data_IF_639202968839
#
_entry.id   IF_639202968839
#
_cell.length_a   1.000
_cell.length_b   1.000
_cell.length_c   1.000
_cell.angle_alpha   90.00
_cell.angle_beta   90.00
_cell.angle_gamma   90.00
#
_symmetry.space_group_name_H-M   'P 1'
#
loop_
_entity.id
_entity.type
_entity.pdbx_description
1 polymer ?
#
# COMPACT_ATOMS: atom_id res chain seq x y z
N UNK A 1 -20.01 -0.59 -3.61
CA UNK A 1 -20.60 0.82 -2.89
C UNK A 1 -20.02 1.05 -1.75
N UNK A 2 -18.51 1.06 -1.13
CA UNK A 2 -17.88 1.64 -0.63
C UNK A 2 -18.70 2.66 0.66
N UNK A 3 -19.06 1.87 2.11
CA UNK A 3 -19.58 2.61 3.15
C UNK A 3 -18.59 3.55 3.81
N UNK A 4 -18.76 5.18 4.11
CA UNK A 4 -17.83 5.26 5.03
C UNK A 4 -18.04 5.55 6.11
N UNK A 5 -17.42 4.69 7.11
CA UNK A 5 -17.70 4.32 8.44
C UNK A 5 -16.30 3.89 9.41
N UNK A 6 -15.43 5.08 9.09
CA UNK A 6 -14.07 5.28 9.43
C UNK A 6 -13.67 5.28 11.00
N UNK A 7 -12.83 4.57 11.51
CA UNK A 7 -12.66 5.10 12.83
C UNK A 7 -11.70 6.28 12.90
N UNK A 8 -12.25 7.07 13.66
CA UNK A 8 -11.61 8.76 13.91
C UNK A 8 -11.00 8.68 15.16
N UNK A 9 -11.22 7.56 16.06
CA UNK A 9 -10.04 7.68 18.05
C UNK A 9 -9.14 6.59 17.32
N UNK A 10 -7.91 7.06 17.98
CA UNK A 10 -7.30 5.52 18.59
C UNK A 10 -8.32 4.43 19.32
N UNK A 11 -7.85 3.17 19.10
CA UNK A 11 -8.32 2.18 19.32
C UNK A 11 -7.58 0.84 19.81
N UNK A 12 -7.83 -0.03 20.45
CA UNK A 12 -7.55 -1.22 20.27
C UNK A 12 -7.00 -2.08 19.62
N UNK A 13 -6.09 -2.77 19.64
CA UNK A 13 -6.17 -4.09 19.06
C UNK A 13 -5.75 -5.67 19.82
N UNK A 14 -6.29 -6.38 20.14
CA UNK A 14 -5.87 -7.59 20.35
C UNK A 14 -4.90 -8.65 19.41
N UNK A 15 -3.15 -8.79 20.06
CA UNK A 15 -2.64 -9.64 19.55
C UNK A 15 -2.28 -11.09 20.26
N UNK A 16 -1.64 -12.25 19.15
CA UNK A 16 -1.12 -13.15 20.39
C UNK A 16 -0.23 -12.53 21.41
N UNK A 17 -0.12 -13.70 22.34
CA UNK A 17 1.02 -14.13 23.17
C UNK A 17 0.40 -12.87 24.72
N UNK A 18 -0.92 -12.43 24.74
CA UNK A 18 -1.33 -11.78 25.35
C UNK A 18 -0.86 -10.29 25.31
N UNK A 19 -0.43 -10.26 23.93
CA UNK A 19 -0.13 -8.37 23.82
C UNK A 19 -1.23 -7.68 23.24
N UNK A 20 -1.39 -6.31 23.51
CA UNK A 20 -2.46 -5.32 22.84
C UNK A 20 -1.73 -4.21 22.43
N UNK A 21 -2.23 -3.82 21.37
CA UNK A 21 -1.55 -2.17 20.60
C UNK A 21 -2.47 -1.44 21.04
N UNK A 22 -2.98 -0.30 21.13
CA UNK A 22 -3.25 1.03 20.78
C UNK A 22 -2.67 1.85 19.24
N UNK A 23 -3.81 1.93 18.24
CA UNK A 23 -3.46 2.44 17.04
C UNK A 23 -3.56 3.69 16.46
N UNK A 24 -3.84 4.78 16.27
CA UNK A 24 -4.16 5.11 15.17
C UNK A 24 -5.30 4.85 14.57
N UNK A 25 -6.12 5.34 13.85
CA UNK A 25 -6.85 4.68 12.75
C UNK A 25 -5.87 5.12 11.16
N UNK A 26 -5.98 4.01 10.42
CA UNK A 26 -5.62 3.93 9.31
C UNK A 26 -5.95 5.14 8.40
N UNK A 27 -5.03 5.64 8.17
CA UNK A 27 -5.28 6.97 7.42
C UNK A 27 -5.08 6.90 6.13
N UNK A 28 -4.78 7.63 5.22
CA UNK A 28 -4.03 7.77 3.48
C UNK A 28 -2.56 8.21 4.39
N UNK A 29 -2.52 9.46 4.74
CA UNK A 29 -1.36 9.33 5.34
C UNK A 29 0.00 8.66 6.21
N UNK A 30 -0.71 7.49 7.02
CA UNK A 30 -0.11 6.45 7.25
C UNK A 30 0.24 5.68 6.22
N UNK A 31 -0.59 5.51 5.80
CA UNK A 31 0.01 4.52 4.20
C UNK A 31 0.42 4.68 3.65
N UNK A 32 0.44 6.10 2.64
CA UNK A 32 1.53 6.24 2.01
C UNK A 32 2.98 6.55 2.48
N UNK A 33 2.99 7.06 3.88
CA UNK A 33 4.16 7.33 4.43
C UNK A 33 5.10 6.13 4.93
N UNK A 34 4.28 4.65 4.85
CA UNK A 34 4.27 3.52 5.25
C UNK A 34 4.70 2.60 3.57
N UNK A 35 4.35 2.87 2.33
CA UNK A 35 4.95 2.38 1.13
C UNK A 35 6.14 3.52 0.32
N UNK A 36 5.98 4.38 0.91
CA UNK A 36 7.06 5.43 0.28
C UNK A 36 8.64 4.80 0.89
N UNK A 37 7.90 4.55 2.58
CA UNK A 37 9.51 4.20 3.34
C UNK A 37 9.90 2.63 2.60
N UNK A 38 9.27 1.65 1.78
CA UNK A 38 9.52 0.62 1.62
C UNK A 38 10.05 0.70 -0.07
N UNK A 39 9.19 1.90 -0.63
CA UNK A 39 9.86 1.88 -1.78
C UNK A 39 11.34 2.22 -1.72
N UNK A 40 11.38 3.17 -0.83
CA UNK A 40 12.75 4.12 -0.58
C UNK A 40 14.10 3.02 -0.10
N UNK A 41 13.76 2.05 0.70
CA UNK A 41 14.68 1.18 1.05
C UNK A 41 14.47 0.17 0.07
N UNK A 42 14.00 -0.30 -0.86
CA UNK A 42 14.13 -1.52 -2.18
C UNK A 42 14.86 -0.65 -3.50
N UNK A 43 14.75 0.76 -3.26
CA UNK A 43 15.37 1.78 -4.04
C UNK A 43 16.95 1.74 -3.74
N UNK A 44 17.40 2.09 -2.16
CA UNK A 44 18.49 2.01 -1.90
C UNK A 44 19.22 0.66 -2.13
N UNK A 45 18.72 -0.46 -1.60
CA UNK A 45 19.75 -1.82 -1.59
C UNK A 45 19.89 -1.95 -2.99
N UNK A 46 18.81 -1.43 -4.06
CA UNK A 46 19.25 -1.81 -5.78
C UNK A 46 20.53 -1.27 -6.03
N UNK A 47 20.30 0.37 -5.27
CA UNK A 47 20.97 1.34 -6.23
C UNK A 47 23.02 0.80 -5.32
N UNK A 48 22.92 0.34 -4.23
CA UNK A 48 23.58 0.07 -3.10
C UNK A 48 24.77 -1.43 -3.64
N UNK A 49 23.88 -1.96 -3.99
CA UNK A 49 24.19 -3.64 -4.70
C UNK A 49 24.63 -2.97 -5.82
N UNK A 50 24.69 -2.56 -6.69
CA UNK A 50 25.03 -2.26 -8.33
C UNK A 50 25.95 -1.72 -7.85
N UNK A 51 26.36 -0.25 -6.66
CA UNK A 51 27.19 0.28 -6.79
C UNK A 51 28.43 -0.68 -5.95
N UNK A 52 28.07 -1.78 -5.47
CA UNK A 52 29.53 -2.50 -5.02
C UNK A 52 30.02 -3.89 -6.12
N UNK A 53 28.41 -4.22 -6.58
CA UNK A 53 28.96 -5.04 -7.80
C UNK A 53 29.89 -4.09 -9.07
N UNK A 54 29.64 -2.80 -9.41
CA UNK A 54 30.50 -2.06 -10.74
C UNK A 54 31.89 -2.14 -10.05
N UNK A 55 32.26 -2.06 -8.97
CA UNK A 55 33.63 -2.11 -8.20
C UNK A 55 34.31 -3.34 -7.52
N UNK A 56 33.23 -4.78 -7.87
CA UNK A 56 34.00 -5.79 -7.76
C UNK A 56 33.96 -6.10 -5.97
N UNK A 57 33.14 -5.19 -5.06
CA UNK A 57 32.82 -5.31 -4.11
C UNK A 57 32.10 -6.75 -3.74
N UNK A 58 32.15 -6.89 -2.56
CA UNK A 58 31.67 -8.50 -1.89
C UNK A 58 29.44 -7.38 -2.01
N UNK A 59 28.71 -7.90 -1.97
CA UNK A 59 27.46 -7.91 -2.10
C UNK A 59 26.54 -8.80 -0.65
N UNK A 60 27.14 -10.17 -0.61
CA UNK A 60 26.58 -11.01 -0.16
C UNK A 60 25.34 -10.60 1.33
N UNK A 61 25.82 -9.37 1.45
CA UNK A 61 25.29 -9.14 3.15
C UNK A 61 24.01 -8.29 2.10
N UNK A 62 24.12 -7.73 1.21
CA UNK A 62 22.97 -6.98 0.68
C UNK A 62 21.59 -8.06 0.51
N UNK A 63 20.48 -7.59 0.25
CA UNK A 63 19.22 -8.65 0.12
C UNK A 63 18.99 -8.76 -1.91
N UNK A 64 18.79 -9.40 -2.21
CA UNK A 64 18.73 -9.55 -3.91
C UNK A 64 17.09 -9.20 -3.89
N UNK A 65 16.95 -7.84 -3.91
CA UNK A 65 15.89 -7.15 -4.30
C UNK A 65 15.63 -6.94 -6.09
N UNK A 66 16.39 -7.49 -6.81
CA UNK A 66 15.60 -8.10 -7.75
C UNK A 66 15.11 -8.90 -8.11
N UNK A 67 15.62 -10.42 -7.25
CA UNK A 67 14.56 -11.56 -6.93
C UNK A 67 12.86 -11.07 -6.64
N UNK A 68 12.30 -11.47 -7.01
CA UNK A 68 10.90 -11.00 -7.32
C UNK A 68 10.33 -12.19 -5.38
N UNK A 69 11.01 -12.74 -5.51
CA UNK A 69 10.27 -13.98 -4.29
C UNK A 69 10.80 -12.95 -2.67
N UNK A 70 12.15 -12.68 -2.65
CA UNK A 70 12.80 -11.67 -2.17
C UNK A 70 12.23 -10.75 -1.98
N UNK A 71 11.87 -9.81 -2.53
CA UNK A 71 11.19 -8.20 -2.72
C UNK A 71 9.84 -8.28 -2.27
N UNK A 72 9.32 -9.35 -3.01
CA UNK A 72 7.89 -9.24 -2.48
C UNK A 72 7.42 -9.72 -0.71
N UNK A 73 8.37 -10.45 -0.15
CA UNK A 73 8.72 -10.66 1.43
C UNK A 73 8.90 -9.55 2.18
N UNK A 74 10.22 -8.95 1.51
CA UNK A 74 10.84 -7.90 1.84
C UNK A 74 10.04 -6.59 2.30
N UNK A 75 9.26 -6.36 0.90
CA UNK A 75 8.10 -5.27 0.92
C UNK A 75 7.12 -5.19 2.04
N UNK A 76 6.12 -7.05 1.85
CA UNK A 76 5.36 -6.94 3.10
C UNK A 76 5.72 -6.77 4.69
N UNK A 77 6.83 -7.53 4.38
CA UNK A 77 7.43 -7.39 5.87
C UNK A 77 7.77 -5.84 6.52
N UNK A 78 8.31 -5.06 5.77
CA UNK A 78 9.08 -3.44 5.79
C UNK A 78 8.07 -2.65 5.70
N UNK A 79 6.18 -3.34 5.35
CA UNK A 79 5.01 -2.92 5.14
C UNK A 79 4.60 -2.61 6.73
N UNK A 80 4.33 -3.56 7.29
CA UNK A 80 3.96 -3.93 8.18
C UNK A 80 4.26 -2.98 9.33
N UNK A 81 5.77 -2.74 9.07
CA UNK A 81 6.76 -2.70 10.48
C UNK A 81 6.43 -0.71 10.51
N UNK A 82 6.90 -0.77 8.80
CA UNK A 82 6.22 1.13 9.03
C UNK A 82 5.05 1.51 9.29
N UNK A 83 4.01 0.73 9.16
CA UNK A 83 2.60 0.76 9.58
C UNK A 83 2.16 0.93 11.05
N UNK A 84 3.11 -0.48 11.47
CA UNK A 84 3.20 -0.37 13.11
C UNK A 84 3.55 0.83 14.09
N UNK A 85 4.90 1.57 13.23
CA UNK A 85 5.95 2.60 13.49
C UNK A 85 4.63 4.24 13.32
N UNK A 86 3.71 3.53 12.29
CA UNK A 86 3.38 5.20 12.26
C UNK A 86 1.86 4.85 13.57
N UNK A 87 1.34 3.67 13.28
CA UNK A 87 0.26 3.86 13.98
C UNK A 87 -0.16 3.60 15.62
N UNK A 88 0.91 3.15 16.11
CA UNK A 88 0.92 2.13 17.50
C UNK A 88 1.71 3.37 18.53
N UNK A 89 1.06 3.85 19.48
CA UNK A 89 0.82 5.02 20.75
C UNK A 89 1.02 4.56 21.63
N UNK A 90 0.45 3.16 22.73
CA UNK A 90 0.54 2.58 23.55
C UNK A 90 0.67 0.95 23.50
N UNK A 91 0.97 0.19 24.19
CA UNK A 91 0.63 -1.45 24.64
C UNK A 91 1.05 -1.88 25.82
N UNK A 92 0.02 -2.73 25.69
CA UNK A 92 0.62 -3.98 27.07
C UNK A 92 0.53 -5.04 26.77
N UNK A 93 1.27 -5.75 27.53
CA UNK A 93 1.81 -7.87 27.45
C UNK A 93 3.81 -7.51 26.72
N UNK A 94 4.23 -6.37 26.46
CA UNK A 94 4.82 -6.37 25.70
C UNK A 94 6.79 -6.03 26.78
N UNK A 95 7.49 -6.60 27.41
CA UNK A 95 8.17 -6.56 28.23
C UNK A 95 9.54 -6.24 27.33
N UNK A 96 10.53 -6.09 27.83
CA UNK A 96 12.18 -5.75 27.92
C UNK A 96 12.69 -6.90 27.66
N UNK A 97 13.94 -6.98 27.28
CA UNK A 97 14.93 -8.14 26.73
C UNK A 97 15.38 -8.25 28.49
N UNK A 98 15.54 -7.91 29.38
CA UNK A 98 15.91 -8.11 30.78
C UNK A 98 14.87 -6.92 31.84
N UNK A 99 14.09 -8.15 32.49
CA UNK A 99 13.55 -8.38 33.38
C UNK A 99 11.64 -8.47 33.09
N UNK A 100 11.34 -8.41 33.90
CA UNK A 100 9.55 -7.80 33.83
C UNK A 100 8.96 -6.33 33.57
N UNK A 101 10.14 -5.19 33.43
CA UNK A 101 10.03 -4.21 32.85
C UNK A 101 8.60 -3.74 31.30
N UNK A 102 8.20 -2.86 31.25
CA UNK A 102 6.98 -2.67 29.88
C UNK A 102 8.53 -1.95 28.91
N UNK A 103 8.28 -2.59 28.15
CA UNK A 103 9.12 -1.85 26.92
C UNK A 103 8.41 -0.91 26.77
N UNK A 104 9.69 0.51 26.05
CA UNK A 104 9.19 1.75 25.70
C UNK A 104 8.68 1.80 24.16
N UNK A 105 7.54 2.60 23.85
CA UNK A 105 7.04 2.28 22.30
C UNK A 105 8.04 3.50 21.54
N UNK A 106 8.76 3.25 20.77
CA UNK A 106 9.36 3.76 20.01
C UNK A 106 9.86 2.87 18.57
N UNK A 107 10.32 3.39 17.21
CA UNK A 107 10.35 2.63 16.17
C UNK A 107 11.31 1.10 16.53
N UNK A 108 12.10 1.15 17.19
CA UNK A 108 13.44 -0.42 17.32
C UNK A 108 12.33 -1.11 18.06
N UNK A 109 11.44 -0.72 19.11
CA UNK A 109 11.00 -2.24 19.98
C UNK A 109 9.52 -2.44 19.24
N UNK A 110 9.15 -1.25 18.66
CA UNK A 110 7.94 -2.18 17.59
C UNK A 110 8.59 -2.49 16.38
N UNK A 111 9.47 -2.30 16.00
CA UNK A 111 10.07 -3.40 14.86
C UNK A 111 10.61 -4.63 15.29
N UNK A 112 11.20 -4.62 16.22
CA UNK A 112 11.51 -6.07 17.33
C UNK A 112 9.99 -6.50 17.24
N UNK A 113 8.90 -5.89 17.70
CA UNK A 113 7.17 -6.52 18.36
C UNK A 113 6.85 -7.24 16.76
N UNK A 114 7.22 -6.74 15.99
CA UNK A 114 6.89 -6.64 14.39
C UNK A 114 7.53 -7.90 13.80
N UNK A 115 8.57 -8.16 14.06
CA UNK A 115 9.83 -9.36 13.52
C UNK A 115 9.12 -10.69 14.41
N UNK A 116 8.18 -10.87 15.61
CA UNK A 116 7.57 -12.04 15.55
C UNK A 116 6.31 -12.25 14.67
N UNK A 117 6.43 -12.80 14.06
CA UNK A 117 5.46 -13.67 12.74
C UNK A 117 4.33 -13.67 12.90
N UNK A 118 4.06 -14.32 13.92
CA UNK A 118 2.37 -14.39 14.54
C UNK A 118 1.72 -13.25 14.58
N UNK A 119 2.67 -12.32 15.46
CA UNK A 119 2.56 -11.00 15.96
C UNK A 119 1.66 -10.29 14.65
N UNK A 120 2.94 -9.85 13.47
CA UNK A 120 2.96 -9.44 12.75
C UNK A 120 1.40 -9.48 11.73
N UNK A 121 1.63 -10.77 11.41
CA UNK A 121 -0.07 -11.34 10.77
C UNK A 121 -1.26 -10.74 11.15
N UNK A 122 -1.18 -11.02 12.50
CA UNK A 122 -2.55 -10.60 12.98
C UNK A 122 -2.52 -9.02 13.35
N UNK A 123 -1.45 -8.27 13.45
CA UNK A 123 -1.88 -6.77 13.20
C UNK A 123 -1.68 -6.22 12.42
N UNK A 124 -1.56 -7.14 10.54
CA UNK A 124 -1.56 -6.95 9.64
C UNK A 124 -3.28 -7.18 9.00
N UNK A 125 -3.64 -8.22 9.73
CA UNK A 125 -4.86 -8.53 9.75
C UNK A 125 -6.51 -7.80 10.06
N UNK A 126 -5.63 -6.98 11.49
CA UNK A 126 -6.99 -6.41 12.25
C UNK A 126 -6.73 -4.73 11.86
N UNK A 127 -5.57 -4.14 10.97
CA UNK A 127 -5.27 -3.27 10.93
C UNK A 127 -5.68 -2.68 9.90
N UNK A 128 -5.72 -3.67 8.69
CA UNK A 128 -5.87 -3.23 7.43
C UNK A 128 -7.48 -4.15 6.71
N UNK A 129 -8.25 -4.49 8.14
CA UNK A 129 -8.99 -5.37 7.94
C UNK A 129 -10.54 -4.06 6.81
N UNK A 130 -10.11 -2.85 6.90
CA UNK A 130 -11.07 -1.83 6.23
C UNK A 130 -10.79 -2.27 4.64
N UNK A 131 -9.53 -2.40 4.18
CA UNK A 131 -9.11 -2.57 2.63
C UNK A 131 -9.58 -4.51 2.31
N UNK A 132 -9.58 -5.18 3.37
CA UNK A 132 -10.17 -6.27 3.05
C UNK A 132 -12.06 -6.61 2.47
N UNK A 133 -12.53 -4.91 3.10
CA UNK A 133 -14.09 -4.94 3.05
C UNK A 133 -14.40 -4.62 1.61
N UNK A 134 -13.65 -3.40 0.97
CA UNK A 134 -13.77 -3.05 -0.06
C UNK A 134 -13.70 -4.03 -1.37
N UNK A 135 -12.62 -4.75 -1.27
CA UNK A 135 -12.06 -6.15 -1.92
C UNK A 135 -13.31 -6.75 -2.29
N UNK A 136 -14.17 -7.13 -1.17
CA UNK A 136 -15.08 -8.34 -1.09
C UNK A 136 -16.51 -7.81 -1.91
N UNK A 137 -16.62 -6.07 -1.47
CA UNK A 137 -18.07 -5.08 -1.91
C UNK A 137 -17.84 -5.44 -3.61
N UNK A 138 -16.04 -5.03 -4.03
CA UNK A 138 -15.78 -4.91 -5.50
C UNK A 138 -16.16 -6.75 -6.14
N UNK A 139 -15.75 -7.46 -5.78
CA UNK A 139 -16.33 -9.13 -6.54
C UNK A 139 -17.48 -9.07 -6.13
N UNK A 140 -18.19 -8.42 -5.48
CA UNK A 140 -19.77 -8.64 -5.20
C UNK A 140 -20.64 -8.44 -7.11
N UNK A 141 -19.69 -7.07 -7.41
CA UNK A 141 -19.94 -6.96 -8.90
C UNK A 141 -19.69 -7.69 -10.16
N UNK A 142 -18.91 -9.12 -10.06
CA UNK A 142 -18.16 -9.90 -10.97
C UNK A 142 -19.83 -10.72 -11.66
N UNK A 143 -20.07 -10.47 -12.91
CA UNK A 143 -21.15 -11.29 -13.98
C UNK A 143 -22.55 -11.52 -13.43
N UNK A 144 -23.06 -9.98 -13.70
CA UNK A 144 -24.65 -9.59 -14.76
C UNK A 144 -23.97 -10.08 -16.15
N UNK A 145 -24.66 -11.13 -16.76
CA UNK A 145 -24.40 -12.18 -18.20
C UNK A 145 -23.60 -11.16 -19.14
N UNK A 146 -23.25 -11.45 -20.11
CA UNK A 146 -22.61 -10.53 -21.26
C UNK A 146 -24.12 -9.99 -21.66
N UNK A 147 -24.25 -8.94 -21.65
CA UNK A 147 -25.02 -8.52 -22.37
C UNK A 147 -24.31 -8.43 -23.76
N UNK A 148 -25.22 -9.17 -25.23
CA UNK A 148 -25.07 -8.59 -26.36
C UNK A 148 -25.23 -7.40 -26.66
N UNK A 149 -24.73 -7.02 -27.54
CA UNK A 149 -24.19 -5.54 -28.06
C UNK A 149 -25.52 -5.83 -29.16
N UNK A 150 -26.67 -5.22 -28.66
CA UNK A 150 -27.81 -4.76 -29.60
C UNK A 150 -27.27 -3.58 -30.17
N UNK A 151 -26.44 -3.45 -31.06
CA UNK A 151 -26.57 -2.29 -31.83
C UNK A 151 -27.30 -1.19 -31.71
N UNK A 152 -27.55 0.03 -31.04
CA UNK A 152 -28.12 1.03 -31.16
C UNK A 152 -27.94 1.60 -32.42
N UNK A 153 -29.80 1.84 -32.54
CA UNK A 153 -29.56 2.61 -34.18
C UNK A 153 -29.32 4.19 -33.80
N UNK A 154 -28.28 4.77 -35.13
CA UNK A 154 -27.80 6.02 -35.01
C UNK A 154 -29.33 7.43 -35.21
N UNK A 155 -29.25 7.84 -33.95
CA UNK A 155 -30.18 9.20 -34.02
C UNK A 155 -29.85 10.41 -34.16
N UNK A 156 -28.50 10.18 -35.03
CA UNK A 156 -28.23 11.97 -35.34
C UNK A 156 -28.65 12.26 -36.81
N UNK A 157 -29.24 13.36 -36.96
CA UNK A 157 -29.54 13.76 -38.39
C UNK A 157 -28.49 14.52 -38.78
N UNK A 158 -28.19 14.17 -39.91
CA UNK A 158 -26.51 15.04 -40.64
C UNK A 158 -27.17 16.53 -40.43
N UNK A 159 -25.73 17.08 -40.29
CA UNK A 159 -25.76 18.60 -40.16
C UNK A 159 -25.28 19.03 -41.60
N UNK A 160 -26.82 19.79 -42.10
CA UNK A 160 -26.44 20.56 -43.26
C UNK A 160 -24.90 21.42 -43.27
N UNK A 161 -24.44 21.33 -44.46
CA UNK A 161 -23.55 22.27 -44.90
C UNK A 161 -23.95 23.22 -45.59
N UNK A 162 -23.89 24.98 -45.02
CA UNK A 162 -24.06 25.78 -45.57
C UNK A 162 -22.81 26.21 -45.86
N UNK A 163 -22.91 26.77 -47.36
CA UNK A 163 -21.13 26.78 -48.68
C UNK A 163 -21.69 28.36 -47.81
N UNK A 164 -20.04 28.94 -47.15
CA UNK A 164 -20.03 30.17 -47.54
C UNK A 164 -18.40 30.34 -48.69
N UNK A 165 -19.09 31.07 -49.33
CA UNK A 165 -17.79 32.05 -50.44
C UNK A 165 -17.00 32.72 -49.55
N UNK A 166 -15.81 32.00 -50.10
CA UNK A 166 -14.82 32.74 -49.81
C UNK A 166 -13.92 33.11 -50.83
N UNK A 167 -13.58 34.16 -51.36
CA UNK A 167 -12.67 34.94 -52.26
C UNK A 167 -11.47 34.35 -52.75
N UNK A 168 -10.88 33.89 -54.09
CA UNK A 168 -9.64 33.66 -54.39
C UNK A 168 -8.62 34.25 -54.40
N UNK A 169 -7.41 34.55 -53.52
CA UNK A 169 -6.79 35.36 -53.94
C UNK A 169 -5.41 34.60 -54.53
N UNK A 170 -5.09 34.89 -55.96
CA UNK A 170 -3.69 34.73 -56.94
C UNK A 170 -2.69 34.80 -56.69
N UNK A 171 -1.57 34.06 -56.24
CA UNK A 171 -0.21 34.36 -56.55
C UNK A 171 -0.15 32.89 -57.58
N UNK A 172 0.59 33.80 -59.08
CA UNK A 172 1.21 34.37 -59.35
C UNK A 172 2.34 33.65 -59.56
N UNK A 173 2.61 33.26 -61.08
CA UNK A 173 4.31 32.62 -61.51
C UNK A 173 3.55 33.25 -63.05
#
# INVERSE_FOLDING_TARGET
MLRLNLKKEPYWLDLPAGVKVKVRPLSTAIMSAAQSSVIKQITDWRQERKSRFDVGADVSDLPDVDDELTRLGLSESMLIKALACGAVIEWQGVLGSVGDTVSPVNHQTVNDLMDIWFVAQEFWKQYTASLSLLEAEGNASGLAAAGTSAAGLDIAKDAMTKNSRAVKVKKAS
#
